data_IF_878984613294
#
_entry.id   IF_878984613294
#
_cell.length_a   1.000
_cell.length_b   1.000
_cell.length_c   1.000
_cell.angle_alpha   90.00
_cell.angle_beta   90.00
_cell.angle_gamma   90.00
#
_symmetry.space_group_name_H-M   'P 1'
#
loop_
_entity.id
_entity.type
_entity.pdbx_description
1 polymer ?
#
# COMPACT_ATOMS: atom_id res chain seq x y z
N UNK A 1 -17.32 -29.68 7.19
CA UNK A 1 -16.49 -29.15 6.42
C UNK A 1 -16.83 -28.84 4.91
N UNK A 2 -16.56 -27.71 4.47
CA UNK A 2 -16.51 -26.83 3.39
C UNK A 2 -16.09 -27.42 2.37
N UNK A 3 -16.79 -28.14 0.65
CA UNK A 3 -16.20 -28.35 -0.16
C UNK A 3 -15.82 -27.05 -0.66
N UNK A 4 -14.53 -27.25 -1.03
CA UNK A 4 -13.96 -26.21 -2.50
C UNK A 4 -14.17 -26.78 -3.48
N UNK A 5 -15.09 -25.93 -4.21
CA UNK A 5 -15.31 -26.52 -5.49
C UNK A 5 -14.54 -25.63 -7.13
N UNK A 6 -14.21 -24.26 -6.55
CA UNK A 6 -13.51 -23.67 -7.39
C UNK A 6 -11.94 -23.74 -6.42
N UNK A 7 -10.97 -24.76 -6.79
CA UNK A 7 -9.53 -25.18 -6.26
C UNK A 7 -8.97 -24.46 -6.92
N UNK A 8 -7.98 -23.69 -6.31
CA UNK A 8 -6.96 -22.50 -6.87
C UNK A 8 -5.47 -23.52 -6.03
N UNK A 9 -5.46 -24.07 -4.33
CA UNK A 9 -4.96 -25.15 -3.98
C UNK A 9 -5.40 -25.05 -2.51
N UNK A 10 -4.61 -25.58 -1.84
CA UNK A 10 -5.48 -26.79 -0.55
C UNK A 10 -5.44 -26.10 0.71
N UNK A 11 -4.70 -24.58 0.73
CA UNK A 11 -4.93 -23.43 1.63
C UNK A 11 -5.31 -22.19 1.11
N UNK A 12 -5.74 -22.03 0.37
CA UNK A 12 -6.60 -20.84 -0.07
C UNK A 12 -7.24 -19.97 0.86
N UNK A 13 -8.23 -21.01 1.63
CA UNK A 13 -9.46 -20.20 2.74
C UNK A 13 -8.24 -19.86 3.97
N UNK A 14 -7.30 -20.93 3.92
CA UNK A 14 -6.80 -20.49 5.08
C UNK A 14 -5.35 -18.74 5.00
N UNK A 15 -5.05 -18.83 3.76
CA UNK A 15 -4.07 -17.90 3.33
C UNK A 15 -5.40 -16.53 3.03
N UNK A 16 -6.39 -16.86 2.75
CA UNK A 16 -7.54 -15.34 2.25
C UNK A 16 -7.89 -14.89 4.17
N UNK A 17 -8.38 -16.10 4.77
CA UNK A 17 -8.08 -15.73 6.45
C UNK A 17 -7.51 -14.74 6.57
N UNK A 18 -6.10 -15.24 6.93
CA UNK A 18 -4.80 -14.34 7.63
C UNK A 18 -4.30 -13.33 6.61
N UNK A 19 -5.01 -13.17 5.24
CA UNK A 19 -4.59 -11.67 4.79
C UNK A 19 -5.97 -10.61 5.02
N UNK A 20 -6.90 -11.03 5.54
CA UNK A 20 -7.73 -10.40 5.89
C UNK A 20 -7.98 -10.18 7.15
N UNK A 21 -7.35 -11.06 8.15
CA UNK A 21 -6.96 -10.43 9.81
C UNK A 21 -5.58 -9.57 9.97
N UNK A 22 -4.75 -10.06 8.74
CA UNK A 22 -3.09 -8.91 9.09
C UNK A 22 -3.66 -7.36 8.21
N UNK A 23 -4.26 -7.57 7.42
CA UNK A 23 -4.79 -6.36 6.49
C UNK A 23 -5.88 -5.33 8.29
N UNK A 24 -7.06 -5.94 8.87
CA UNK A 24 -7.83 -5.48 9.70
C UNK A 24 -7.04 -5.04 11.35
N UNK A 25 -5.77 -6.38 11.53
CA UNK A 25 -4.74 -5.48 12.62
C UNK A 25 -3.92 -4.59 12.67
N UNK A 26 -3.20 -4.64 11.00
CA UNK A 26 -2.60 -3.10 10.86
C UNK A 26 -3.20 -2.11 10.93
N UNK A 27 -4.52 -2.11 10.20
CA UNK A 27 -5.24 -0.68 10.14
C UNK A 27 -5.84 -0.62 11.28
N UNK A 28 -6.16 -1.01 12.20
CA UNK A 28 -6.33 -1.22 13.83
C UNK A 28 -5.47 -0.48 14.02
N UNK A 29 -4.49 -1.00 14.41
CA UNK A 29 -2.95 -0.38 14.85
C UNK A 29 -2.43 0.96 14.93
N UNK A 30 -3.01 1.41 13.56
CA UNK A 30 -3.08 2.51 13.08
C UNK A 30 -3.96 3.73 13.10
N UNK A 31 -5.23 3.18 13.76
CA UNK A 31 -6.27 3.81 14.35
C UNK A 31 -7.46 3.52 13.43
N UNK A 32 -7.45 3.02 12.46
CA UNK A 32 -8.26 3.08 11.13
C UNK A 32 -9.55 1.98 11.25
N UNK A 33 -10.40 2.18 11.49
CA UNK A 33 -11.59 1.00 11.75
C UNK A 33 -12.09 1.30 10.38
N UNK A 34 -12.14 0.41 9.08
CA UNK A 34 -12.48 0.34 8.18
C UNK A 34 -13.26 -1.15 7.51
N UNK A 35 -13.03 -2.05 8.46
CA UNK A 35 -13.65 -3.50 8.46
C UNK A 35 -13.24 -4.74 7.10
N UNK A 36 -11.84 -4.29 7.04
CA UNK A 36 -11.64 -4.94 6.02
C UNK A 36 -11.55 -6.43 5.53
N UNK A 37 -12.23 -6.90 3.87
CA UNK A 37 -12.51 -8.17 3.55
C UNK A 37 -11.53 -8.68 2.73
N UNK A 38 -11.05 -10.00 2.23
CA UNK A 38 -10.05 -10.23 1.34
C UNK A 38 -10.91 -10.79 0.32
N UNK A 39 -10.13 -11.33 -0.87
CA UNK A 39 -10.61 -12.31 -1.86
C UNK A 39 -9.60 -12.45 -2.44
N UNK A 40 -9.08 -13.97 -3.26
CA UNK A 40 -8.12 -14.20 -3.85
C UNK A 40 -9.06 -14.54 -5.34
N UNK A 41 -8.47 -14.01 -6.39
CA UNK A 41 -8.96 -14.29 -7.90
C UNK A 41 -7.64 -14.72 -8.39
N UNK A 42 -8.13 -16.22 -8.47
CA UNK A 42 -7.26 -16.94 -9.64
C UNK A 42 -7.02 -17.08 -11.12
N UNK A 43 -6.20 -16.39 -11.95
CA UNK A 43 -6.54 -16.88 -13.04
C UNK A 43 -6.02 -18.08 -13.51
N UNK A 44 -6.30 -19.22 -14.48
CA UNK A 44 -5.54 -20.28 -14.90
C UNK A 44 -4.38 -19.99 -16.20
N UNK A 45 -3.49 -20.52 -15.92
CA UNK A 45 -2.47 -20.17 -16.94
C UNK A 45 -2.18 -21.75 -17.07
N UNK A 46 -2.49 -22.92 -16.89
CA UNK A 46 -2.15 -23.82 -17.28
C UNK A 46 -3.72 -24.90 -17.08
N UNK A 47 -4.10 -24.92 -18.54
CA UNK A 47 -5.01 -25.90 -18.54
C UNK A 47 -5.97 -27.48 -18.02
N UNK A 48 -7.02 -26.89 -17.61
CA UNK A 48 -7.53 -28.43 -16.36
C UNK A 48 -8.20 -28.16 -15.45
N UNK A 49 -8.57 -26.84 -14.72
CA UNK A 49 -9.57 -26.44 -13.87
C UNK A 49 -10.59 -25.33 -14.13
N UNK A 50 -10.79 -24.35 -12.94
CA UNK A 50 -11.65 -23.13 -13.71
C UNK A 50 -11.07 -22.42 -13.96
N UNK A 51 -11.27 -21.78 -15.40
CA UNK A 51 -10.44 -20.93 -16.02
C UNK A 51 -9.97 -19.10 -14.86
N UNK A 52 -11.41 -19.08 -14.11
CA UNK A 52 -11.07 -17.77 -13.22
C UNK A 52 -12.15 -18.55 -11.81
N UNK A 53 -11.00 -18.39 -10.66
CA UNK A 53 -11.28 -18.91 -9.19
C UNK A 53 -11.45 -17.73 -8.55
N UNK A 54 -12.24 -17.68 -7.70
CA UNK A 54 -12.44 -16.59 -6.77
C UNK A 54 -12.66 -17.45 -5.21
N UNK A 55 -11.94 -16.79 -4.47
CA UNK A 55 -11.86 -17.26 -2.64
C UNK A 55 -12.09 -16.11 -2.25
N UNK A 56 -13.36 -16.14 -1.08
CA UNK A 56 -13.75 -17.40 -1.18
C UNK A 56 -15.34 -17.79 -2.15
N UNK A 57 -15.66 -18.73 -2.56
CA UNK A 57 -16.51 -18.93 -4.03
C UNK A 57 -18.23 -18.43 -3.64
N UNK A 58 -18.49 -18.09 -2.68
CA UNK A 58 -19.71 -18.08 -2.55
C UNK A 58 -19.60 -16.41 -2.02
N UNK A 59 -19.54 -15.52 -2.44
CA UNK A 59 -19.59 -13.81 -2.89
C UNK A 59 -20.25 -13.32 -3.78
N UNK A 60 -20.57 -11.88 -3.37
CA UNK A 60 -21.17 -11.51 -4.71
C UNK A 60 -20.67 -11.47 -5.96
N UNK A 61 -18.89 -11.46 -5.70
CA UNK A 61 -18.00 -11.20 -6.67
C UNK A 61 -18.09 -12.75 -7.36
N UNK A 62 -18.31 -12.67 -8.61
CA UNK A 62 -18.67 -13.43 -9.57
C UNK A 62 -17.62 -13.93 -10.82
N UNK A 63 -17.38 -14.66 -11.11
CA UNK A 63 -16.04 -15.47 -12.39
C UNK A 63 -15.95 -14.30 -13.90
N UNK A 64 -17.23 -14.16 -13.99
CA UNK A 64 -17.70 -13.95 -15.29
C UNK A 64 -17.29 -12.17 -15.56
N UNK A 65 -17.59 -11.82 -14.26
CA UNK A 65 -16.77 -10.31 -14.03
C UNK A 65 -15.65 -10.19 -14.79
N UNK A 66 -14.44 -11.06 -14.84
CA UNK A 66 -13.18 -10.68 -15.42
C UNK A 66 -12.74 -11.71 -16.28
N UNK A 67 -13.59 -11.92 -17.55
CA UNK A 67 -13.45 -13.12 -18.34
C UNK A 67 -12.30 -12.33 -19.04
N UNK A 68 -12.41 -10.65 -19.26
CA UNK A 68 -11.87 -9.96 -20.43
C UNK A 68 -10.75 -9.07 -19.15
N UNK A 69 -10.00 -9.27 -18.07
CA UNK A 69 -9.86 -8.71 -17.47
C UNK A 69 -7.99 -8.63 -17.34
N UNK A 70 -7.57 -9.55 -18.13
CA UNK A 70 -6.02 -10.25 -18.03
C UNK A 70 -5.95 -9.34 -19.42
N UNK A 71 -6.82 -9.54 -20.71
CA UNK A 71 -6.58 -9.04 -21.79
C UNK A 71 -6.61 -7.59 -21.87
N UNK A 72 -7.72 -6.59 -21.09
CA UNK A 72 -7.68 -5.61 -20.76
C UNK A 72 -6.30 -4.95 -19.98
N UNK A 73 -5.68 -5.64 -19.27
CA UNK A 73 -4.69 -5.93 -18.42
C UNK A 73 -3.39 -5.63 -19.57
N UNK A 74 -3.42 -5.91 -20.40
CA UNK A 74 -2.51 -6.01 -21.59
C UNK A 74 -2.38 -5.28 -22.73
N UNK A 75 -3.65 -4.57 -22.91
CA UNK A 75 -4.01 -3.82 -23.66
C UNK A 75 -4.17 -2.24 -23.03
N UNK A 76 -3.76 -1.94 -21.63
CA UNK A 76 -3.31 -1.05 -20.64
C UNK A 76 -2.29 -1.04 -20.78
N UNK A 77 -1.34 -2.22 -20.73
CA UNK A 77 0.17 -2.37 -20.27
C UNK A 77 0.77 -1.81 -21.81
N UNK A 78 0.42 -1.57 -22.95
CA UNK A 78 0.80 -1.17 -24.49
C UNK A 78 0.49 0.28 -24.65
N UNK A 79 -0.61 0.59 -24.09
CA UNK A 79 -0.79 2.01 -24.17
C UNK A 79 -0.02 2.51 -22.53
N UNK A 80 0.02 2.08 -21.66
CA UNK A 80 1.19 2.93 -20.57
C UNK A 80 2.09 4.02 -20.80
N UNK A 81 1.82 4.79 -20.24
CA UNK A 81 3.28 6.11 -20.38
C UNK A 81 4.76 5.37 -20.08
N UNK A 82 5.16 4.58 -19.58
CA UNK A 82 6.50 3.39 -19.00
C UNK A 82 6.71 2.71 -19.76
N UNK A 83 5.38 1.79 -21.08
CA UNK A 83 5.88 1.12 -21.72
C UNK A 83 7.41 0.66 -22.65
N UNK A 84 7.34 1.86 -22.83
CA UNK A 84 8.97 1.99 -23.39
C UNK A 84 10.24 2.52 -22.52
N UNK A 85 9.99 2.71 -21.03
CA UNK A 85 10.82 2.97 -20.50
C UNK A 85 12.20 1.57 -20.14
N UNK A 86 13.31 2.27 -20.51
CA UNK A 86 14.47 0.90 -20.76
C UNK A 86 15.23 1.06 -19.24
N UNK A 87 15.99 0.15 -18.86
CA UNK A 87 16.37 0.01 -17.95
C UNK A 87 17.93 -0.61 -18.63
N UNK A 88 19.30 -0.17 -18.52
CA UNK A 88 20.38 -0.95 -19.56
C UNK A 88 20.58 -2.45 -18.74
N UNK A 89 20.21 -2.54 -17.38
CA UNK A 89 20.73 -3.96 -17.21
C UNK A 89 18.96 -4.75 -17.53
N UNK A 90 19.47 -6.01 -18.39
CA UNK A 90 18.33 -7.07 -18.80
C UNK A 90 17.40 -7.78 -17.49
N UNK A 91 18.06 -7.95 -16.49
CA UNK A 91 17.70 -8.28 -15.57
C UNK A 91 16.61 -7.06 -14.75
N UNK A 92 17.08 -5.94 -14.65
CA UNK A 92 15.90 -5.13 -14.12
C UNK A 92 14.64 -4.39 -15.15
N UNK A 93 15.02 -4.91 -16.71
CA UNK A 93 14.35 -3.97 -17.57
C UNK A 93 12.94 -5.36 -18.02
N UNK A 94 13.31 -6.60 -17.80
CA UNK A 94 12.42 -7.43 -17.35
C UNK A 94 11.48 -7.33 -16.39
N UNK A 95 11.98 -7.60 -15.04
CA UNK A 95 11.42 -7.26 -13.77
C UNK A 95 10.52 -5.54 -13.92
N UNK A 96 11.03 -4.39 -14.13
CA UNK A 96 10.33 -3.24 -14.63
C UNK A 96 8.95 -3.90 -15.21
N UNK A 97 8.99 -4.39 -16.48
CA UNK A 97 7.85 -4.64 -17.56
C UNK A 97 6.90 -5.77 -16.89
N UNK A 98 7.48 -6.69 -15.99
CA UNK A 98 6.88 -7.58 -15.51
C UNK A 98 5.54 -6.83 -14.46
N UNK A 99 6.84 -6.31 -13.93
CA UNK A 99 5.67 -5.63 -12.53
C UNK A 99 4.52 -4.61 -12.97
N UNK A 100 5.35 -3.64 -13.97
CA UNK A 100 4.26 -2.67 -14.85
C UNK A 100 2.88 -3.96 -15.69
N UNK A 101 3.00 -4.73 -16.04
CA UNK A 101 1.93 -5.38 -16.58
C UNK A 101 0.99 -6.24 -15.31
N UNK A 102 1.87 -6.10 -14.15
CA UNK A 102 0.83 -7.27 -13.12
C UNK A 102 0.26 -5.50 -12.35
N UNK A 103 0.65 -4.24 -12.40
CA UNK A 103 -0.01 -2.52 -12.11
C UNK A 103 -1.30 -3.03 -13.24
N UNK A 104 -0.93 -3.08 -14.89
CA UNK A 104 -2.08 -3.07 -15.42
C UNK A 104 -3.30 -3.75 -15.01
N UNK A 105 -2.81 -5.06 -14.83
CA UNK A 105 -3.88 -5.72 -14.60
C UNK A 105 -4.85 -6.05 -13.11
N UNK A 106 -3.85 -5.80 -12.11
CA UNK A 106 -4.32 -5.32 -10.60
C UNK A 106 -5.15 -4.06 -10.81
N UNK A 107 -4.77 -3.06 -11.68
CA UNK A 107 -5.45 -1.98 -11.72
C UNK A 107 -7.14 -2.33 -12.89
N UNK A 108 -6.85 -3.04 -13.81
CA UNK A 108 -8.37 -3.19 -14.42
C UNK A 108 -8.78 -4.36 -13.48
N UNK A 109 -8.69 -4.86 -12.88
CA UNK A 109 -9.63 -5.98 -11.54
C UNK A 109 -9.63 -5.27 -10.68
N UNK A 110 -9.28 -4.08 -9.76
CA UNK A 110 -9.50 -2.86 -8.89
C UNK A 110 -10.55 -2.02 -9.22
N UNK A 111 -10.72 -1.95 -11.08
CA UNK A 111 -11.21 -0.93 -11.54
C UNK A 111 -12.94 -1.74 -11.99
N UNK A 112 -13.12 -3.25 -11.87
CA UNK A 112 -14.26 -3.98 -12.63
C UNK A 112 -14.97 -3.76 -10.97
N UNK A 113 -14.25 -4.12 -9.92
CA UNK A 113 -14.96 -4.18 -8.70
C UNK A 113 -14.99 -2.63 -8.33
N UNK A 114 -14.18 -2.01 -8.20
CA UNK A 114 -14.95 -0.55 -7.63
C UNK A 114 -16.09 0.10 -8.38
N UNK A 115 -15.86 -0.35 -9.83
CA UNK A 115 -17.45 0.20 -11.18
C UNK A 115 -18.61 -0.40 -10.44
N UNK A 116 -18.53 -1.79 -9.98
CA UNK A 116 -19.78 -2.85 -10.17
C UNK A 116 -20.28 -1.72 -9.25
N UNK A 117 -21.48 -1.99 -9.44
CA UNK A 117 -23.15 -1.39 -8.35
C UNK A 117 -23.16 -2.11 -7.21
N UNK A 118 -23.03 -3.30 -7.17
CA UNK A 118 -22.75 -4.69 -6.51
C UNK A 118 -21.64 -4.25 -5.32
N UNK A 119 -20.80 -3.61 -5.59
CA UNK A 119 -19.58 -3.64 -4.86
C UNK A 119 -19.46 -2.12 -4.42
N UNK A 120 -20.88 -1.55 -4.47
CA UNK A 120 -20.64 0.00 -4.02
C UNK A 120 -19.68 0.52 -2.90
N UNK A 121 -20.56 -0.22 -1.65
CA UNK A 121 -20.04 -0.16 -0.63
C UNK A 121 -18.66 -0.55 -0.35
N UNK A 122 -18.24 -1.16 -0.99
CA UNK A 122 -16.71 -1.54 -0.83
C UNK A 122 -15.56 -0.65 -1.57
N UNK A 123 -14.41 -0.13 -0.97
CA UNK A 123 -13.56 -0.09 -2.10
C UNK A 123 -12.44 -0.92 -1.83
N UNK A 124 -11.67 -1.55 -3.03
CA UNK A 124 -11.25 -2.38 -3.43
C UNK A 124 -9.98 -2.12 -3.75
N UNK A 125 -8.97 -3.00 -3.25
CA UNK A 125 -7.42 -2.86 -3.63
C UNK A 125 -6.89 -4.03 -4.22
N UNK A 126 -6.43 -3.98 -5.41
CA UNK A 126 -5.72 -4.86 -5.70
C UNK A 126 -4.12 -5.24 -5.80
N UNK A 127 -3.74 -6.60 -5.16
CA UNK A 127 -2.19 -6.50 -5.18
C UNK A 127 -1.41 -6.94 -6.52
N UNK A 128 -0.19 -7.14 -6.43
CA UNK A 128 0.88 -7.88 -7.79
C UNK A 128 0.44 -9.21 -7.75
N UNK A 129 0.40 -10.09 -8.57
CA UNK A 129 0.06 -11.50 -8.57
C UNK A 129 1.31 -12.62 -8.45
N UNK A 130 1.31 -13.51 -8.21
CA UNK A 130 2.21 -14.74 -8.11
C UNK A 130 1.75 -16.02 -8.89
N UNK A 131 2.50 -16.51 -9.26
CA UNK A 131 1.89 -18.02 -9.58
C UNK A 131 1.41 -19.01 -8.38
N UNK A 132 0.66 -19.96 -8.48
CA UNK A 132 0.47 -20.63 -7.52
C UNK A 132 -0.13 -22.19 -7.87
N UNK A 133 0.87 -22.82 -8.15
CA UNK A 133 0.16 -23.96 -8.73
C UNK A 133 -0.03 -23.90 -10.51
N UNK A 134 -1.55 -24.15 -11.13
CA UNK A 134 -1.85 -23.51 -12.37
C UNK A 134 -1.96 -21.94 -12.46
N UNK A 135 -2.47 -21.55 -11.24
CA UNK A 135 -3.02 -19.71 -11.06
C UNK A 135 -2.49 -19.15 -10.90
N UNK A 136 -2.18 -18.19 -11.91
CA UNK A 136 -1.72 -16.97 -11.31
C UNK A 136 -3.08 -15.67 -10.01
N UNK A 137 -2.15 -15.59 -9.23
CA UNK A 137 -3.24 -15.33 -8.00
C UNK A 137 -3.17 -14.18 -7.62
N UNK A 138 -4.18 -13.26 -7.85
CA UNK A 138 -4.29 -11.92 -7.23
C UNK A 138 -4.30 -11.94 -5.77
N UNK A 139 -4.05 -11.07 -4.75
CA UNK A 139 -4.49 -10.85 -3.54
C UNK A 139 -5.19 -9.36 -3.16
N UNK A 140 -6.52 -9.61 -2.65
CA UNK A 140 -7.31 -8.60 -3.14
C UNK A 140 -8.14 -8.06 -1.37
N UNK A 141 -8.28 -6.98 -1.04
CA UNK A 141 -8.58 -6.44 -0.39
C UNK A 141 -9.44 -5.44 -0.16
N UNK A 142 -11.20 -5.30 0.00
CA UNK A 142 -12.31 -4.47 0.18
C UNK A 142 -12.02 -3.66 1.63
N UNK A 143 -12.54 -2.72 1.56
CA UNK A 143 -12.89 -1.90 2.52
C UNK A 143 -14.19 -1.43 2.97
N UNK A 144 -14.92 -0.69 3.85
CA UNK A 144 -15.67 -0.01 3.73
C UNK A 144 -15.84 1.44 3.21
N UNK A 145 -16.24 1.31 2.41
CA UNK A 145 -15.66 2.94 1.23
C UNK A 145 -16.02 4.23 2.27
N UNK A 146 -17.61 4.56 2.16
CA UNK A 146 -17.47 5.44 3.37
C UNK A 146 -16.88 5.88 4.63
N UNK A 147 -16.12 5.02 5.19
CA UNK A 147 -15.00 5.21 6.15
C UNK A 147 -13.77 5.64 5.50
N UNK A 148 -13.55 4.66 4.88
CA UNK A 148 -12.24 4.98 3.69
C UNK A 148 -11.83 6.29 3.15
N UNK A 149 -12.86 6.40 2.67
CA UNK A 149 -12.44 8.02 1.76
C UNK A 149 -13.03 9.21 3.21
N UNK A 150 -13.50 8.87 3.97
CA UNK A 150 -13.42 10.16 4.97
C UNK A 150 -12.16 10.01 5.58
N UNK A 151 -11.42 9.06 5.23
CA UNK A 151 -10.03 9.79 6.00
C UNK A 151 -9.09 10.55 5.80
N UNK A 152 -7.72 11.25 6.19
CA UNK A 152 -6.96 12.22 6.09
C UNK A 152 -6.24 11.61 4.51
N UNK A 153 -6.06 12.36 3.35
CA UNK A 153 -5.24 11.63 2.60
C UNK A 153 -4.54 12.90 1.86
N UNK A 154 -3.15 13.12 0.83
CA UNK A 154 -2.90 13.86 0.17
C UNK A 154 -3.81 13.92 -0.91
N UNK A 155 -3.89 15.27 -2.06
CA UNK A 155 -4.77 15.63 -3.07
C UNK A 155 -3.57 14.91 -4.63
N UNK A 156 -2.87 14.91 -4.06
CA UNK A 156 -1.45 15.07 -5.61
C UNK A 156 -1.09 13.86 -5.03
N UNK A 157 -0.92 12.74 -6.42
CA UNK A 157 -0.28 11.80 -6.56
C UNK A 157 1.31 12.06 -7.79
N UNK A 158 2.20 11.68 -6.93
CA UNK A 158 3.70 11.90 -8.16
C UNK A 158 3.73 10.60 -8.50
N UNK A 159 4.03 10.28 -9.43
CA UNK A 159 4.73 9.14 -10.36
C UNK A 159 5.50 9.34 -11.14
N UNK A 160 6.83 8.43 -10.67
CA UNK A 160 8.01 8.24 -12.01
C UNK A 160 8.22 6.65 -12.53
N UNK A 161 9.18 6.14 -13.32
CA UNK A 161 8.84 5.11 -13.96
C UNK A 161 9.51 3.96 -12.07
N UNK A 162 9.75 4.10 -11.59
CA UNK A 162 10.17 3.65 -10.23
C UNK A 162 9.89 3.48 -9.10
N UNK A 163 9.26 5.01 -8.84
CA UNK A 163 8.24 5.71 -7.68
C UNK A 163 7.25 5.95 -7.75
N UNK A 164 6.09 5.58 -6.60
CA UNK A 164 4.46 6.50 -6.78
C UNK A 164 4.43 6.74 -5.96
N UNK A 165 4.36 8.14 -5.57
CA UNK A 165 3.84 7.80 -3.79
C UNK A 165 2.40 7.58 -3.66
N UNK A 166 2.46 7.30 -2.05
CA UNK A 166 1.29 6.82 -1.43
C UNK A 166 0.49 7.93 -0.84
N UNK A 167 -0.56 8.17 -1.40
CA UNK A 167 -1.65 9.48 -0.87
C UNK A 167 -2.10 9.88 0.77
N UNK A 168 -1.61 8.39 1.42
CA UNK A 168 -1.82 8.65 3.05
C UNK A 168 -1.27 6.99 3.73
N UNK A 169 -1.35 7.15 4.73
CA UNK A 169 -0.71 6.10 5.71
C UNK A 169 -1.50 4.34 5.61
N UNK A 170 -2.58 5.11 5.66
CA UNK A 170 -3.44 3.90 5.18
C UNK A 170 -3.30 3.23 3.90
N UNK A 171 -3.80 3.61 2.94
CA UNK A 171 -3.07 3.95 1.66
C UNK A 171 -1.31 2.66 1.94
N UNK A 172 -0.65 3.14 2.31
CA UNK A 172 0.48 2.66 2.21
C UNK A 172 0.37 1.55 3.19
N UNK A 173 -0.48 1.57 4.39
CA UNK A 173 -0.44 -0.35 5.08
C UNK A 173 -1.33 -1.12 4.27
N UNK A 174 -1.93 -1.00 3.25
CA UNK A 174 -3.25 -2.24 2.56
C UNK A 174 -1.97 -2.26 1.68
N UNK A 175 -0.86 -1.33 0.66
CA UNK A 175 0.09 -1.76 -0.39
C UNK A 175 1.01 -2.55 0.32
N UNK A 176 1.56 -2.22 1.17
CA UNK A 176 2.33 -3.48 2.34
C UNK A 176 1.66 -5.08 2.95
N UNK A 177 0.10 -4.51 2.78
CA UNK A 177 -0.09 -5.95 3.32
C UNK A 177 -0.04 -7.03 1.31
N UNK A 178 -0.65 -6.15 0.60
CA UNK A 178 -0.78 -6.93 -0.25
C UNK A 178 0.72 -7.09 -0.83
N UNK A 179 1.65 -6.37 -0.93
CA UNK A 179 2.85 -6.84 -1.13
C UNK A 179 3.44 -8.00 -0.64
N UNK A 180 3.39 -8.20 0.97
CA UNK A 180 3.43 -9.16 1.96
C UNK A 180 2.61 -10.80 1.26
N UNK A 181 1.62 -10.30 0.73
CA UNK A 181 0.79 -11.90 0.57
C UNK A 181 1.49 -12.21 -1.26
N UNK A 182 1.56 -11.09 -2.38
CA UNK A 182 2.24 -11.24 -3.28
C UNK A 182 3.43 -12.22 -2.91
N UNK A 183 4.17 -11.81 -2.31
CA UNK A 183 5.73 -12.63 -1.97
C UNK A 183 5.30 -14.04 -0.69
N UNK A 184 4.45 -13.80 -0.33
CA UNK A 184 4.07 -15.05 0.00
C UNK A 184 3.90 -16.27 -0.79
N UNK A 185 2.88 -16.10 -1.59
CA UNK A 185 2.49 -15.97 -3.08
C UNK A 185 3.48 -17.12 -3.66
N UNK A 186 4.63 -16.24 -3.62
CA UNK A 186 5.65 -16.44 -4.96
C UNK A 186 6.71 -17.45 -4.58
N UNK A 187 6.51 -17.75 -3.10
CA UNK A 187 7.77 -18.65 -2.47
C UNK A 187 7.21 -19.81 -1.66
N UNK A 188 6.40 -20.02 -1.60
CA UNK A 188 5.75 -20.98 -1.19
C UNK A 188 5.00 -22.18 -2.56
N UNK A 189 5.39 -22.99 -2.88
CA UNK A 189 4.27 -24.20 -3.65
C UNK A 189 2.76 -24.39 -3.19
N UNK A 190 2.41 -24.77 -1.37
CA UNK A 190 1.11 -24.50 -1.27
C UNK A 190 1.21 -23.20 0.47
N UNK A 191 1.06 -22.15 -0.29
CA UNK A 191 0.97 -20.74 0.76
C UNK A 191 -0.17 -21.16 1.65
N UNK A 192 0.07 -20.92 3.50
CA UNK A 192 -0.77 -21.34 3.82
C UNK A 192 -1.40 -19.86 4.23
N UNK A 193 -0.24 -19.19 4.50
CA UNK A 193 -0.54 -17.93 5.32
C UNK A 193 0.46 -16.94 4.97
N UNK A 194 0.32 -15.64 5.24
CA UNK A 194 1.38 -14.46 4.86
C UNK A 194 2.53 -14.26 6.66
N UNK A 195 2.28 -15.45 6.80
CA UNK A 195 2.94 -15.54 8.20
C UNK A 195 4.19 -15.18 8.26
N UNK A 196 5.53 -14.64 7.52
CA UNK A 196 6.51 -14.27 7.27
C UNK A 196 6.76 -12.85 7.86
N UNK A 197 5.33 -12.21 7.74
CA UNK A 197 6.06 -10.42 7.65
C UNK A 197 4.67 -10.34 8.58
N UNK A 198 5.82 -9.89 10.34
CA UNK A 198 5.25 -9.09 11.16
C UNK A 198 4.39 -7.88 11.05
N UNK A 199 3.57 -7.68 11.87
CA UNK A 199 2.18 -6.79 12.01
C UNK A 199 3.26 -5.18 11.70
N UNK A 200 4.00 -5.24 13.10
CA UNK A 200 4.71 -3.94 13.85
C UNK A 200 5.60 -3.88 12.18
N UNK A 201 6.52 -4.70 11.54
CA UNK A 201 7.07 -4.33 10.07
C UNK A 201 6.51 -4.19 9.11
N UNK A 202 5.13 -4.61 8.99
CA UNK A 202 4.48 -3.76 7.62
C UNK A 202 3.75 -2.53 8.05
N UNK A 203 3.32 -2.07 9.05
CA UNK A 203 3.76 -0.73 9.62
C UNK A 203 4.84 0.23 9.43
N UNK A 204 5.45 -0.48 9.49
CA UNK A 204 7.07 0.45 9.54
C UNK A 204 7.27 0.44 8.30
N UNK A 205 7.11 -0.59 7.38
CA UNK A 205 7.58 -0.44 6.02
C UNK A 205 6.67 0.87 5.38
N UNK A 206 5.55 0.64 6.09
CA UNK A 206 4.31 1.73 5.76
C UNK A 206 4.31 2.68 5.41
N UNK A 207 5.19 3.14 6.76
CA UNK A 207 5.08 4.51 7.07
C UNK A 207 6.12 4.79 6.34
N UNK A 208 7.58 4.31 6.07
CA UNK A 208 8.91 4.49 5.79
C UNK A 208 8.61 4.79 4.34
N UNK A 209 7.58 4.09 3.69
CA UNK A 209 7.28 4.00 2.42
C UNK A 209 6.36 5.39 1.86
N UNK A 210 5.36 5.48 2.86
CA UNK A 210 5.09 6.43 2.23
C UNK A 210 5.63 7.89 2.47
N UNK A 211 6.26 7.81 4.17
CA UNK A 211 7.25 9.22 4.16
C UNK A 211 8.26 9.34 3.28
N UNK A 212 9.50 8.48 2.92
CA UNK A 212 10.30 8.48 2.07
C UNK A 212 9.45 9.26 0.59
N UNK A 213 9.05 8.66 -0.08
CA UNK A 213 8.05 8.74 -1.37
C UNK A 213 8.12 10.03 -1.49
N UNK A 214 7.43 10.79 -0.38
CA UNK A 214 7.28 12.39 -0.52
C UNK A 214 8.74 13.52 -0.24
N UNK A 215 9.30 12.89 0.67
CA UNK A 215 10.69 13.29 0.48
C UNK A 215 11.78 13.30 -0.74
N UNK A 216 11.97 12.20 -1.01
CA UNK A 216 11.82 12.17 -2.70
C UNK A 216 11.37 13.15 -3.52
N UNK A 217 10.29 13.12 -3.50
CA UNK A 217 9.18 13.93 -4.68
C UNK A 217 9.54 15.59 -4.60
N UNK A 218 10.29 15.83 -3.25
CA UNK A 218 10.22 17.10 -2.75
C UNK A 218 12.04 17.48 -2.93
N UNK A 219 12.84 16.63 -2.98
CA UNK A 219 14.27 16.96 -3.74
C UNK A 219 15.01 16.34 -2.44
N UNK A 220 15.26 15.29 -1.78
CA UNK A 220 15.89 14.94 -1.07
C UNK A 220 15.63 13.42 -1.22
N UNK A 221 16.52 12.81 -1.94
CA UNK A 221 16.74 11.34 -2.50
C UNK A 221 17.00 9.79 -1.57
N UNK A 222 17.73 10.61 -0.20
CA UNK A 222 18.10 10.01 0.33
C UNK A 222 17.66 10.43 1.98
N UNK A 223 16.38 11.04 1.86
CA UNK A 223 15.84 11.24 3.08
C UNK A 223 14.94 10.01 3.83
N UNK A 224 15.68 9.10 4.09
CA UNK A 224 15.15 7.99 4.85
C UNK A 224 14.94 7.67 6.39
N UNK A 225 15.62 8.52 6.86
CA UNK A 225 15.44 8.91 8.15
C UNK A 225 14.63 9.39 8.97
N UNK A 226 13.78 9.95 8.36
CA UNK A 226 12.72 11.60 8.61
C UNK A 226 11.91 10.26 9.35
N UNK A 227 11.32 9.27 9.15
CA UNK A 227 10.30 8.41 10.01
C UNK A 227 11.04 8.24 11.47
N UNK A 228 12.21 7.10 11.35
CA UNK A 228 13.34 6.64 12.41
C UNK A 228 13.10 8.28 13.16
N UNK A 229 13.48 9.54 12.63
CA UNK A 229 13.79 10.25 13.48
C UNK A 229 12.67 11.07 13.94
N UNK A 230 11.29 11.16 13.31
CA UNK A 230 10.25 11.22 14.03
C UNK A 230 9.48 10.26 15.38
N UNK A 231 9.89 9.18 14.93
CA UNK A 231 9.45 8.38 16.21
C UNK A 231 10.24 8.12 17.46
N UNK A 232 11.32 8.78 17.55
CA UNK A 232 12.16 9.16 18.41
C UNK A 232 12.02 10.78 19.26
N UNK A 233 11.36 11.45 18.36
CA UNK A 233 10.76 12.38 19.17
C UNK A 233 9.50 12.02 19.91
N UNK A 234 8.53 11.53 18.93
CA UNK A 234 7.39 10.91 19.75
C UNK A 234 7.53 10.03 21.02
N UNK A 235 8.62 8.79 20.83
CA UNK A 235 8.85 8.33 22.04
C UNK A 235 9.81 8.89 23.26
N UNK A 236 9.79 10.23 23.53
CA UNK A 236 10.31 10.69 24.50
C UNK A 236 9.51 10.59 25.75
N UNK A 237 10.05 10.78 26.73
CA UNK A 237 9.72 10.71 28.22
C UNK A 237 8.06 11.89 28.49
N UNK A 238 7.19 11.21 28.97
CA UNK A 238 5.89 11.79 29.35
C UNK A 238 6.16 13.27 30.57
N UNK A 239 6.10 14.17 30.17
CA UNK A 239 6.54 15.18 31.60
C UNK A 239 5.19 15.50 31.87
N UNK A 240 3.74 14.52 31.91
CA UNK A 240 2.51 14.70 32.10
C UNK A 240 1.54 15.68 31.74
N UNK A 241 1.97 16.20 30.04
CA UNK A 241 1.09 16.56 29.41
C UNK A 241 1.19 16.23 27.80
N UNK A 242 -0.01 15.85 27.31
CA UNK A 242 0.32 15.52 25.63
C UNK A 242 0.87 17.07 24.50
N UNK A 243 2.10 16.97 24.44
CA UNK A 243 2.45 17.67 23.29
C UNK A 243 1.82 17.08 21.80
N UNK A 244 0.73 18.01 21.05
CA UNK A 244 0.88 18.00 20.02
C UNK A 244 0.90 19.56 19.78
N UNK A 245 2.01 18.94 18.16
CA UNK A 245 2.89 20.16 17.33
C UNK A 245 2.36 19.72 15.92
N UNK A 246 2.57 20.96 14.95
CA UNK A 246 2.64 20.56 13.35
C UNK A 246 3.71 20.87 12.83
N UNK A 247 4.03 19.82 11.98
CA UNK A 247 5.57 20.14 11.06
C UNK A 247 4.89 20.38 9.58
N UNK A 248 5.16 21.13 9.11
CA UNK A 248 5.09 21.68 7.12
C UNK A 248 6.62 21.00 6.69
N UNK A 249 6.58 19.37 5.89
CA UNK A 249 6.94 19.17 4.75
C UNK A 249 7.16 20.14 3.62
N UNK A 250 8.05 20.45 3.18
CA UNK A 250 7.90 21.59 1.99
C UNK A 250 9.16 22.06 1.40
N UNK A 251 9.05 21.96 -0.12
CA UNK A 251 10.66 22.57 -0.56
C UNK A 251 10.69 23.98 -0.55
N UNK A 252 11.96 24.74 -0.75
CA UNK A 252 11.99 25.96 0.13
C UNK A 252 11.44 27.36 -0.84
N UNK A 253 10.85 26.62 -2.15
CA UNK A 253 10.26 27.23 -2.77
C UNK A 253 8.31 27.44 -2.85
N UNK A 254 8.14 27.10 -1.43
CA UNK A 254 6.89 26.70 -1.41
C UNK A 254 6.09 27.26 -0.22
N UNK A 255 6.98 27.97 0.65
CA UNK A 255 6.92 28.67 1.70
C UNK A 255 7.37 29.82 1.82
N UNK A 256 6.68 31.26 2.91
CA UNK A 256 7.40 32.22 2.98
C UNK A 256 7.65 31.98 4.25
N UNK A 257 9.12 32.43 5.33
CA UNK A 257 9.54 32.35 6.39
C UNK A 257 9.62 33.28 6.99
N UNK A 258 8.19 33.64 7.82
CA UNK A 258 8.29 35.24 8.66
C UNK A 258 9.36 35.00 9.88
N UNK A 259 9.57 33.68 10.70
CA UNK A 259 10.38 33.72 11.50
C UNK A 259 11.74 32.45 11.58
N UNK A 260 12.88 32.90 12.17
CA UNK A 260 13.78 31.91 11.87
C UNK A 260 14.31 31.68 13.28
N UNK A 261 14.76 30.09 13.76
CA UNK A 261 15.73 29.90 14.95
C UNK A 261 16.76 30.62 14.48
N UNK A 262 17.83 30.95 15.33
CA UNK A 262 19.29 31.99 14.79
C UNK A 262 20.33 30.27 14.14
N UNK A 263 19.71 29.42 15.11
CA UNK A 263 20.57 28.07 14.86
C UNK A 263 19.45 27.36 14.55
N UNK A 264 19.27 26.18 13.56
CA UNK A 264 18.23 25.47 12.60
C UNK A 264 18.44 23.99 13.74
N UNK A 265 17.31 23.91 14.13
CA UNK A 265 17.33 22.48 15.09
C UNK A 265 17.54 20.83 14.32
N UNK A 266 18.26 20.16 14.32
CA UNK A 266 18.44 19.15 13.55
C UNK A 266 17.62 17.68 14.08
N UNK A 267 17.16 17.06 13.28
CA UNK A 267 16.26 16.12 13.53
C UNK A 267 16.41 15.39 14.69
N UNK A 268 18.11 14.93 14.88
CA UNK A 268 18.75 14.08 15.66
C UNK A 268 18.62 14.60 17.19
N UNK A 269 18.13 16.18 17.50
CA UNK A 269 18.35 16.66 18.66
C UNK A 269 16.96 16.35 19.24
N UNK A 270 16.29 15.25 19.38
CA UNK A 270 14.23 15.43 19.60
C UNK A 270 14.17 15.85 20.71
N UNK A 271 14.60 16.33 21.97
CA UNK A 271 14.28 17.06 22.81
C UNK A 271 14.10 18.71 22.32
N UNK A 272 14.86 18.75 22.35
CA UNK A 272 14.76 20.46 20.94
C UNK A 272 13.84 20.48 20.51
N UNK A 273 13.73 19.45 19.60
CA UNK A 273 12.92 19.53 18.41
C UNK A 273 11.13 19.32 19.20
N UNK A 274 11.30 18.21 20.17
CA UNK A 274 9.55 18.23 20.88
C UNK A 274 9.02 19.91 21.62
N UNK A 275 10.49 20.05 22.12
CA UNK A 275 9.73 21.47 22.85
C UNK A 275 9.24 22.66 21.34
N UNK A 276 10.13 22.92 20.33
CA UNK A 276 9.87 23.09 19.41
C UNK A 276 8.43 23.34 18.82
N UNK A 277 7.79 21.70 18.60
CA UNK A 277 6.89 21.58 18.29
C UNK A 277 5.82 21.93 18.80
N UNK A 278 5.73 21.77 20.75
CA UNK A 278 4.96 22.38 21.28
C UNK A 278 4.90 23.71 21.26
N UNK A 279 5.49 24.54 20.52
CA UNK A 279 5.23 25.82 20.65
C UNK A 279 4.12 26.28 19.27
N UNK A 280 4.43 25.26 18.57
CA UNK A 280 3.55 24.93 17.14
C UNK A 280 1.64 25.10 17.27
N UNK A 281 1.55 25.88 16.85
CA UNK A 281 -0.41 25.56 17.07
C UNK A 281 -0.70 26.04 15.69
N UNK A 282 -2.26 25.65 15.27
CA UNK A 282 -3.14 25.92 13.77
C UNK A 282 -2.24 27.38 13.30
N UNK A 283 -1.99 28.08 13.76
CA UNK A 283 -1.28 29.25 12.80
C UNK A 283 -0.08 29.89 12.80
N UNK A 284 0.61 29.39 13.85
CA UNK A 284 2.61 29.50 14.24
C UNK A 284 2.95 27.47 13.40
N UNK A 285 2.42 27.05 12.16
CA UNK A 285 3.63 26.15 11.94
C UNK A 285 5.29 26.92 11.65
N UNK A 286 6.07 26.13 11.78
CA UNK A 286 7.02 25.93 10.85
C UNK A 286 8.78 25.43 11.62
N UNK A 287 9.26 23.97 11.17
CA UNK A 287 10.32 23.90 11.57
C UNK A 287 10.99 23.50 9.84
N UNK A 288 11.83 24.20 10.35
CA UNK A 288 12.68 23.71 8.71
C UNK A 288 14.00 22.42 8.83
N UNK A 289 13.64 21.53 8.60
CA UNK A 289 14.80 20.14 8.26
C UNK A 289 15.33 20.42 7.56
N UNK A 290 16.95 21.37 7.54
CA UNK A 290 18.18 21.07 6.79
C UNK A 290 18.59 20.21 6.63
#
# INVERSE_FOLDING_TARGET
>A
MRVIEQFMWGFQPNFRIDLEMTANRALQDIGVQVAPTALLIGFEEEPGGFPICIEPERTEVVSELFSTALADGEDLYNTHKYRNFWNSHAGLNTRFHSDLLDDCRASVIANILNSHPVHEFHRWFVGHSASVGRYRVFPVIGVIRNRWDSLPALTKRHEEPRAKSKLSLHEAVVTEVLQSATFSLSIFEEPESIRHHDKEQIIQRAADAFVHTFVYFNGDPFGRELVSKLNAVSAQPYEGRTGVGTMLLASAENYTMEMAFENSIPLSQTRALRKALEMTDSRLGNFQVG
#
